data_IF_852441959779
#
_entry.id   IF_852441959779
#
_cell.length_a   1.000
_cell.length_b   1.000
_cell.length_c   1.000
_cell.angle_alpha   90.00
_cell.angle_beta   90.00
_cell.angle_gamma   90.00
#
_symmetry.space_group_name_H-M   'P 1'
#
loop_
_entity.id
_entity.type
_entity.pdbx_description
1 polymer ?
#
# COMPACT_ATOMS: atom_id res chain seq x y z
N UNK A 1 13.88 -16.20 8.88
CA UNK A 1 14.27 -15.13 7.59
C UNK A 1 12.75 -15.21 6.92
N UNK A 2 12.45 -14.24 7.28
CA UNK A 2 11.40 -13.28 6.59
C UNK A 2 11.87 -13.43 5.35
N UNK A 3 10.82 -13.77 4.41
CA UNK A 3 11.09 -14.49 2.99
C UNK A 3 10.85 -12.77 2.06
N UNK A 4 12.00 -12.51 1.47
CA UNK A 4 12.02 -11.29 0.51
C UNK A 4 10.58 -11.47 -0.16
N UNK A 5 9.60 -10.37 0.02
CA UNK A 5 8.90 -10.12 -1.15
C UNK A 5 9.19 -10.37 -2.35
N UNK A 6 9.09 -10.77 -3.41
CA UNK A 6 9.58 -11.49 -4.14
C UNK A 6 9.19 -9.90 -5.31
N UNK A 7 8.56 -9.28 -5.27
CA UNK A 7 7.76 -8.32 -5.91
C UNK A 7 9.07 -6.80 -6.11
N UNK A 8 9.78 -6.69 -5.03
CA UNK A 8 11.07 -6.28 -4.82
C UNK A 8 12.31 -5.90 -5.37
N UNK A 9 12.96 -7.87 -5.69
CA UNK A 9 13.85 -8.32 -6.29
C UNK A 9 13.46 -7.87 -7.66
N UNK A 10 12.58 -7.59 -8.65
CA UNK A 10 12.21 -7.29 -9.94
C UNK A 10 13.05 -6.36 -10.90
N UNK A 11 13.53 -6.70 -11.90
CA UNK A 11 13.92 -5.27 -12.88
C UNK A 11 13.30 -4.77 -13.04
N UNK A 12 11.55 -4.87 -13.41
CA UNK A 12 10.59 -3.36 -13.16
C UNK A 12 10.81 -2.01 -12.96
N UNK A 13 10.60 -1.00 -12.72
CA UNK A 13 10.36 0.00 -12.10
C UNK A 13 9.40 0.08 -11.42
N UNK A 14 9.26 0.26 -9.97
CA UNK A 14 7.88 0.98 -9.19
C UNK A 14 8.20 2.83 -8.98
N UNK A 15 7.33 2.51 -8.19
CA UNK A 15 7.32 4.40 -8.17
C UNK A 15 7.94 4.15 -6.28
N UNK A 16 7.73 2.99 -5.94
CA UNK A 16 8.80 3.62 -4.57
C UNK A 16 10.41 3.44 -5.40
N UNK A 17 10.64 2.70 -6.31
CA UNK A 17 11.81 2.81 -6.73
C UNK A 17 12.57 4.42 -6.92
N UNK A 18 11.52 5.13 -8.12
CA UNK A 18 11.47 6.63 -8.22
C UNK A 18 11.61 7.42 -7.06
N UNK A 19 11.26 7.26 -6.25
CA UNK A 19 11.34 8.22 -4.69
C UNK A 19 12.57 7.60 -3.94
N UNK A 20 13.36 6.23 -4.31
CA UNK A 20 14.19 6.47 -3.57
C UNK A 20 15.12 7.11 -4.34
N UNK A 21 14.94 6.79 -5.70
CA UNK A 21 16.25 7.09 -6.72
C UNK A 21 16.37 9.19 -6.35
N UNK A 22 14.82 9.63 -6.05
CA UNK A 22 14.54 11.04 -5.94
C UNK A 22 15.04 11.63 -4.85
N UNK A 23 14.96 10.29 -3.39
CA UNK A 23 15.95 10.75 -2.08
C UNK A 23 17.33 10.85 -2.02
N UNK A 24 17.91 10.04 -3.34
CA UNK A 24 18.92 9.75 -3.28
C UNK A 24 19.53 11.22 -4.17
N UNK A 25 19.49 11.49 -4.95
CA UNK A 25 19.74 12.79 -6.05
C UNK A 25 19.44 14.03 -4.74
N UNK A 26 18.39 13.79 -4.47
CA UNK A 26 17.94 15.33 -3.97
C UNK A 26 17.33 14.84 -2.37
N UNK A 27 18.29 14.85 -1.53
CA UNK A 27 18.24 14.20 -0.37
C UNK A 27 17.39 15.09 0.28
N UNK A 28 16.41 15.38 1.35
CA UNK A 28 15.32 15.95 2.36
C UNK A 28 16.41 16.01 3.62
N UNK A 29 16.23 17.29 3.65
CA UNK A 29 16.91 17.91 5.28
C UNK A 29 16.44 17.31 6.48
N UNK A 30 15.36 16.50 6.10
CA UNK A 30 14.35 15.90 7.63
C UNK A 30 14.22 14.63 6.56
N UNK A 31 14.43 13.82 7.59
CA UNK A 31 13.42 11.83 7.18
C UNK A 31 13.30 11.87 8.78
N UNK A 32 11.62 11.70 8.32
CA UNK A 32 10.17 11.13 9.26
C UNK A 32 10.67 9.62 9.45
N UNK A 33 10.76 9.23 10.78
CA UNK A 33 10.60 7.67 11.32
C UNK A 33 9.41 7.29 11.05
N UNK A 34 9.30 6.78 10.18
CA UNK A 34 7.78 6.42 9.41
C UNK A 34 7.56 4.36 9.62
N UNK A 35 8.52 3.86 10.55
CA UNK A 35 8.81 2.10 10.52
C UNK A 35 7.61 2.07 11.54
N UNK A 36 7.02 3.02 12.72
CA UNK A 36 5.54 2.19 13.24
C UNK A 36 4.75 2.20 12.31
N UNK A 37 4.30 3.64 11.68
CA UNK A 37 3.21 3.72 10.50
C UNK A 37 3.36 2.88 9.65
N UNK A 38 4.53 2.60 9.16
CA UNK A 38 4.21 1.27 7.91
C UNK A 38 3.84 -0.41 8.42
N UNK A 39 4.39 -0.55 9.78
CA UNK A 39 4.15 -1.32 10.68
C UNK A 39 2.60 -1.69 10.82
N UNK A 40 2.18 -0.73 11.23
CA UNK A 40 0.70 -0.88 11.29
C UNK A 40 -0.50 -0.98 10.53
N UNK A 41 0.25 0.03 9.28
CA UNK A 41 -0.06 -0.10 7.77
C UNK A 41 -0.06 -1.68 7.32
N UNK A 42 0.93 -2.34 7.43
CA UNK A 42 1.37 -3.39 7.03
C UNK A 42 0.13 -4.16 7.93
N UNK A 43 -0.02 -4.56 9.42
CA UNK A 43 -0.74 -5.17 9.73
C UNK A 43 -2.53 -4.89 9.26
N UNK A 44 -2.74 -3.67 8.95
CA UNK A 44 -4.35 -3.42 8.61
C UNK A 44 -4.11 -4.67 7.02
N UNK A 45 -3.71 -4.04 6.42
CA UNK A 45 -3.63 -4.42 4.90
C UNK A 45 -3.73 -5.65 5.04
N UNK A 46 -2.82 -6.67 5.89
CA UNK A 46 -2.25 -8.22 5.53
C UNK A 46 -4.24 -8.65 6.27
N UNK A 47 -4.58 -8.28 7.55
CA UNK A 47 -6.03 -8.54 7.68
C UNK A 47 -6.94 -8.39 6.83
N UNK A 48 -6.93 -7.19 5.83
CA UNK A 48 -8.26 -6.77 4.92
C UNK A 48 -7.69 -7.83 3.45
N UNK A 49 -6.66 -7.73 3.03
CA UNK A 49 -6.08 -8.20 1.90
C UNK A 49 -5.34 -9.68 1.79
N UNK A 50 -4.85 -10.04 2.77
CA UNK A 50 -4.04 -11.55 2.95
C UNK A 50 -4.09 -12.17 3.88
N UNK A 51 -5.45 -12.35 4.74
CA UNK A 51 -5.71 -12.84 6.02
C UNK A 51 -4.50 -14.24 6.68
N UNK A 52 -4.80 -14.91 5.08
CA UNK A 52 -3.81 -16.05 5.41
C UNK A 52 -2.40 -15.63 6.20
N UNK A 53 -1.71 -14.87 6.09
CA UNK A 53 -0.16 -13.95 6.56
C UNK A 53 -0.76 -14.05 8.00
N UNK A 54 -1.50 -13.42 8.60
CA UNK A 54 -2.46 -13.03 10.35
C UNK A 54 -2.16 -14.22 10.85
N UNK A 55 -1.58 -14.32 12.27
CA UNK A 55 -2.11 -15.43 12.95
C UNK A 55 -2.50 -14.49 14.06
N UNK A 56 -4.18 -14.74 14.05
CA UNK A 56 -5.06 -13.70 14.83
C UNK A 56 -4.53 -14.55 16.33
N UNK A 57 -4.30 -15.76 16.95
CA UNK A 57 -4.40 -16.57 18.40
C UNK A 57 -2.85 -15.74 18.29
N UNK A 58 -1.55 -15.08 17.85
CA UNK A 58 -0.58 -15.05 18.64
C UNK A 58 -0.46 -13.15 18.31
N UNK A 59 -1.61 -12.81 17.52
CA UNK A 59 -1.68 -11.24 17.33
C UNK A 59 0.01 -10.88 16.62
N UNK A 60 0.51 -11.88 15.45
CA UNK A 60 1.56 -11.65 14.55
C UNK A 60 0.74 -11.55 13.15
N UNK A 61 1.88 -11.08 12.14
CA UNK A 61 1.75 -10.63 10.94
C UNK A 61 3.19 -11.22 10.45
N UNK A 62 3.23 -12.16 9.42
CA UNK A 62 4.82 -12.99 9.10
C UNK A 62 5.62 -13.28 10.31
N UNK A 63 5.03 -13.61 11.97
CA UNK A 63 6.19 -13.77 12.96
C UNK A 63 6.51 -12.14 14.10
N UNK A 64 5.83 -11.21 13.20
CA UNK A 64 6.22 -10.28 13.98
C UNK A 64 4.82 -9.63 14.79
N UNK A 65 5.29 -9.66 15.75
CA UNK A 65 4.20 -9.08 17.03
C UNK A 65 3.82 -7.85 17.19
N UNK A 66 2.42 -7.68 17.72
CA UNK A 66 1.87 -6.08 17.70
C UNK A 66 1.56 -6.00 19.52
N UNK A 67 1.27 -4.96 19.98
CA UNK A 67 0.85 -4.84 20.82
C UNK A 67 -0.79 -4.91 21.29
N UNK A 68 -1.55 -5.35 22.44
CA UNK A 68 -3.05 -5.39 22.21
C UNK A 68 -3.53 -4.27 22.11
N UNK A 69 -3.15 -3.15 22.01
CA UNK A 69 -4.00 -1.74 21.98
C UNK A 69 -3.73 -1.54 20.09
N UNK A 70 -2.28 -1.16 19.67
CA UNK A 70 -2.61 -1.74 17.91
C UNK A 70 -3.34 -2.92 17.75
N UNK A 71 -3.50 -4.22 17.78
CA UNK A 71 -4.28 -5.41 17.29
C UNK A 71 -5.77 -4.76 17.34
N UNK A 72 -5.90 -4.06 18.43
CA UNK A 72 -7.41 -4.06 18.78
C UNK A 72 -8.39 -3.03 17.65
N UNK A 73 -7.37 -1.92 17.46
CA UNK A 73 -7.16 -0.80 16.64
C UNK A 73 -7.35 -1.50 15.26
N UNK A 74 -6.56 -1.91 14.63
CA UNK A 74 -6.35 -2.85 13.81
C UNK A 74 -7.72 -3.47 13.35
N UNK A 75 -8.37 -4.52 14.54
CA UNK A 75 -9.48 -5.22 14.27
C UNK A 75 -10.32 -4.33 14.45
N UNK A 76 -10.55 -3.34 14.88
CA UNK A 76 -11.89 -2.30 14.55
C UNK A 76 -12.06 -1.45 13.30
N UNK A 77 -11.07 -0.94 12.71
CA UNK A 77 -10.75 -0.71 11.65
C UNK A 77 -10.69 -1.72 10.27
N UNK A 78 -10.72 -2.78 10.42
CA UNK A 78 -10.71 -3.93 9.43
C UNK A 78 -11.94 -4.16 9.95
N UNK A 79 -12.96 -4.23 10.98
CA UNK A 79 -14.61 -4.54 10.97
C UNK A 79 -15.31 -3.39 10.64
N UNK A 80 -15.21 -2.35 10.72
CA UNK A 80 -15.30 -0.80 9.86
C UNK A 80 -15.39 -1.03 8.19
N UNK A 81 -13.86 -1.45 7.57
CA UNK A 81 -14.11 -2.00 6.61
C UNK A 81 -14.83 -3.28 5.89
N UNK A 82 -14.91 -3.96 6.35
CA UNK A 82 -15.82 -4.92 6.38
C UNK A 82 -17.27 -4.82 6.69
N UNK A 83 -17.80 -3.66 6.62
CA UNK A 83 -19.22 -3.27 7.44
C UNK A 83 -19.18 -2.19 6.01
N UNK A 84 -18.55 -1.49 6.01
CA UNK A 84 -18.91 -0.68 4.56
C UNK A 84 -18.75 -1.73 3.19
N UNK A 85 -20.26 -1.51 2.38
CA UNK A 85 -20.36 -2.05 0.88
C UNK A 85 -19.63 -2.00 0.30
N UNK A 86 -19.04 -0.94 -0.40
CA UNK A 86 -18.02 -0.82 -1.59
C UNK A 86 -16.77 -1.86 -0.75
N UNK A 87 -16.26 -1.78 0.30
CA UNK A 87 -15.40 -2.12 0.94
C UNK A 87 -15.53 -3.67 0.34
N UNK A 88 -16.66 -4.28 1.07
CA UNK A 88 -17.10 -5.21 0.73
C UNK A 88 -17.43 -6.14 -0.39
N UNK A 89 -17.74 -5.16 -1.45
CA UNK A 89 -17.67 -4.80 -2.74
C UNK A 89 -16.71 -5.72 -3.14
N UNK A 90 -15.48 -4.98 -2.91
CA UNK A 90 -14.04 -4.68 -3.54
C UNK A 90 -13.24 -6.38 -3.69
N UNK A 91 -13.65 -6.57 -1.78
CA UNK A 91 -13.03 -8.17 -1.30
C UNK A 91 -13.82 -9.13 -2.00
N UNK A 92 -14.62 -8.82 -2.82
CA UNK A 92 -15.28 -9.87 -3.19
C UNK A 92 -15.31 -10.05 -4.66
N UNK A 93 -15.18 -8.97 -5.17
CA UNK A 93 -14.68 -8.71 -6.98
C UNK A 93 -13.50 -8.59 -7.16
N UNK A 94 -12.78 -8.65 -6.65
CA UNK A 94 -10.84 -8.04 -6.67
C UNK A 94 -10.36 -8.95 -6.06
N UNK A 95 -8.99 -9.36 -6.88
CA UNK A 95 -7.92 -10.05 -6.46
C UNK A 95 -6.75 -8.92 -5.42
N UNK A 96 -6.55 -9.88 -4.12
CA UNK A 96 -5.24 -9.32 -3.45
C UNK A 96 -4.37 -9.02 -4.07
N UNK A 97 -3.29 -7.82 -3.55
CA UNK A 97 -2.19 -7.88 -3.66
C UNK A 97 -1.77 -8.09 -5.11
N UNK A 98 -2.50 -7.64 -6.07
CA UNK A 98 -2.24 -8.21 -7.56
C UNK A 98 -1.28 -7.09 -8.27
N UNK A 99 -0.05 -7.98 -8.29
CA UNK A 99 1.23 -7.10 -9.44
C UNK A 99 0.63 -7.26 -10.96
N UNK A 100 0.71 -5.54 -11.38
CA UNK A 100 0.43 -5.68 -12.74
C UNK A 100 2.11 -5.17 -13.13
N UNK A 101 2.39 -5.22 -14.96
CA UNK A 101 3.43 -4.51 -15.66
C UNK A 101 2.93 -3.75 -16.46
N UNK A 102 3.50 -2.81 -17.23
CA UNK A 102 3.52 -2.46 -18.37
C UNK A 102 4.50 -0.76 -19.13
N UNK A 103 4.84 -1.46 -20.09
CA UNK A 103 5.74 -0.64 -20.45
C UNK A 103 5.31 0.57 -20.84
N UNK A 104 5.74 1.64 -20.32
CA UNK A 104 5.46 2.72 -20.80
C UNK A 104 6.38 4.08 -21.71
N UNK A 105 6.22 4.60 -22.17
CA UNK A 105 6.50 5.21 -22.88
C UNK A 105 6.51 6.96 -22.44
N UNK A 106 8.26 7.31 -22.06
CA UNK A 106 8.42 9.09 -21.70
C UNK A 106 9.03 9.73 -22.81
N UNK A 107 8.46 11.03 -22.68
CA UNK A 107 9.02 12.05 -23.75
C UNK A 107 9.49 12.92 -22.83
N UNK A 108 10.84 13.67 -22.81
CA UNK A 108 10.95 14.58 -21.96
C UNK A 108 12.13 15.59 -22.98
N UNK A 109 11.06 16.38 -23.16
CA UNK A 109 12.07 17.50 -23.90
C UNK A 109 12.37 16.65 -25.39
N UNK A 110 12.11 16.05 -25.67
CA UNK A 110 11.76 15.35 -27.34
C UNK A 110 12.79 13.96 -27.00
N UNK A 111 13.48 13.88 -25.47
CA UNK A 111 14.12 12.45 -25.86
C UNK A 111 13.39 11.37 -24.89
N UNK A 112 12.96 10.44 -26.11
CA UNK A 112 12.08 9.69 -25.59
C UNK A 112 12.87 8.37 -25.05
N UNK A 113 12.12 7.27 -23.84
CA UNK A 113 12.57 6.64 -23.40
C UNK A 113 11.96 5.34 -22.93
N UNK A 114 11.50 4.17 -23.12
CA UNK A 114 10.82 3.14 -22.57
C UNK A 114 11.16 2.64 -21.14
N UNK A 115 10.34 2.02 -19.81
CA UNK A 115 10.75 1.66 -18.64
C UNK A 115 9.40 0.94 -18.63
N UNK A 116 9.59 -0.52 -18.11
CA UNK A 116 8.72 -1.42 -18.09
C UNK A 116 8.66 -1.02 -16.41
N UNK A 117 7.50 -0.52 -16.11
CA UNK A 117 6.71 0.01 -14.81
C UNK A 117 6.20 -1.12 -14.23
N UNK A 118 6.13 -0.81 -13.16
CA UNK A 118 5.67 -2.39 -12.39
C UNK A 118 4.56 -1.54 -10.79
N UNK A 119 3.60 -1.73 -10.56
CA UNK A 119 2.57 -1.88 -8.95
C UNK A 119 1.87 -2.69 -9.05
N UNK A 120 1.84 -2.99 -7.68
CA UNK A 120 1.53 -3.94 -6.74
C UNK A 120 0.03 -2.95 -6.17
N UNK A 121 -1.17 -3.33 -6.56
CA UNK A 121 -2.40 -2.86 -6.11
C UNK A 121 -2.88 -4.34 -4.91
N UNK A 122 -3.26 -2.88 -3.81
CA UNK A 122 -4.35 -3.83 -2.51
C UNK A 122 -5.32 -4.94 -3.19
N UNK A 123 -6.11 -3.95 -4.21
CA UNK A 123 -7.36 -4.71 -4.81
C UNK A 123 -7.18 -4.26 -6.17
N UNK A 124 -7.18 -5.66 -7.25
CA UNK A 124 -7.59 -5.54 -8.36
C UNK A 124 -8.96 -6.13 -9.01
N UNK A 125 -9.56 -5.78 -9.88
CA UNK A 125 -10.35 -5.98 -10.90
C UNK A 125 -10.29 -6.24 -12.10
N UNK A 126 -10.08 -7.48 -12.44
CA UNK A 126 -9.82 -7.78 -13.82
C UNK A 126 -10.92 -7.61 -14.79
N UNK A 127 -11.83 -7.92 -14.55
CA UNK A 127 -13.39 -7.32 -14.82
C UNK A 127 -13.55 -5.85 -15.71
N UNK A 128 -13.23 -4.74 -14.42
CA UNK A 128 -13.54 -3.62 -14.66
C UNK A 128 -12.05 -3.11 -15.01
N UNK A 129 -11.26 -3.56 -15.18
CA UNK A 129 -9.41 -2.58 -15.21
C UNK A 129 -9.21 -2.02 -14.51
N UNK A 130 -9.51 -1.87 -13.34
CA UNK A 130 -9.35 -0.83 -12.20
C UNK A 130 -8.49 -1.49 -11.02
N UNK A 131 -7.41 -0.55 -10.00
CA UNK A 131 -7.21 -1.42 -9.27
C UNK A 131 -7.65 0.08 -7.77
N UNK A 132 -7.24 -0.34 -6.42
CA UNK A 132 -7.44 0.24 -5.43
C UNK A 132 -6.32 0.03 -4.86
N UNK A 133 -6.20 1.16 -4.09
CA UNK A 133 -4.89 0.98 -2.39
C UNK A 133 -5.40 0.97 -1.36
N UNK A 134 -4.71 0.71 -0.08
CA UNK A 134 -5.43 0.88 0.73
C UNK A 134 -4.74 1.40 1.81
N UNK A 135 -5.26 2.95 2.20
CA UNK A 135 -4.59 3.86 3.61
C UNK A 135 -4.81 3.57 4.58
N UNK A 136 -3.95 3.43 5.41
CA UNK A 136 -4.60 3.53 6.66
C UNK A 136 -4.32 5.49 7.16
N UNK A 137 -4.68 5.88 7.82
CA UNK A 137 -4.86 7.50 8.43
C UNK A 137 -5.08 7.86 9.81
N UNK A 138 -4.42 8.78 10.56
CA UNK A 138 -4.44 9.37 11.60
C UNK A 138 -6.11 10.04 12.38
N UNK A 139 -6.37 10.31 10.33
CA UNK A 139 -7.20 11.02 10.27
C UNK A 139 -8.60 10.73 11.32
N UNK A 140 -9.00 11.44 11.51
CA UNK A 140 -10.30 11.59 12.71
C UNK A 140 -11.78 11.62 11.90
N UNK A 141 -11.44 13.01 10.82
CA UNK A 141 -12.66 13.36 10.31
C UNK A 141 -12.51 13.19 8.75
N UNK A 142 -13.54 13.43 7.75
CA UNK A 142 -13.61 13.14 6.70
C UNK A 142 -12.46 14.65 6.06
N UNK A 143 -12.66 15.49 6.51
CA UNK A 143 -12.39 17.40 6.03
C UNK A 143 -10.40 16.79 6.47
N UNK A 144 -10.24 16.43 7.57
CA UNK A 144 -8.98 15.66 7.70
C UNK A 144 -8.45 14.58 6.50
N UNK A 145 -9.12 13.77 6.42
CA UNK A 145 -8.51 12.61 5.73
C UNK A 145 -8.22 13.45 4.30
N UNK A 146 -9.34 14.16 3.76
CA UNK A 146 -9.20 15.12 2.42
C UNK A 146 -7.89 15.46 2.31
N UNK A 147 -7.63 16.10 3.88
CA UNK A 147 -6.23 17.38 3.58
C UNK A 147 -5.07 16.51 3.68
N UNK A 148 -5.54 14.91 4.27
CA UNK A 148 -4.35 14.53 4.21
C UNK A 148 -4.05 13.82 2.59
N UNK A 149 -4.98 13.27 1.63
CA UNK A 149 -5.13 13.14 0.12
C UNK A 149 -4.30 13.87 -0.59
N UNK A 150 -4.50 15.28 0.22
CA UNK A 150 -3.52 16.18 -0.54
C UNK A 150 -3.04 16.37 -0.75
N UNK A 151 -2.17 16.55 1.02
CA UNK A 151 -1.01 16.59 1.67
C UNK A 151 0.02 15.86 1.05
N UNK A 152 -0.09 14.33 0.74
CA UNK A 152 0.23 13.10 1.06
C UNK A 152 0.37 12.59 -1.09
N UNK A 153 -0.62 13.49 -1.38
CA UNK A 153 -0.58 13.36 -3.04
C UNK A 153 -1.18 12.17 -3.58
N UNK A 154 -1.79 11.11 -2.71
CA UNK A 154 -2.58 9.90 -2.69
C UNK A 154 -3.45 9.76 -4.15
N UNK A 155 -4.28 10.92 -4.95
CA UNK A 155 -4.30 10.97 -6.39
C UNK A 155 -3.53 10.66 -7.22
N UNK A 156 -2.57 10.90 -7.06
CA UNK A 156 -0.97 11.02 -7.70
C UNK A 156 0.00 9.99 -8.00
N UNK A 157 -0.74 8.54 -7.13
CA UNK A 157 0.84 7.73 -6.64
C UNK A 157 0.33 6.69 -7.93
#
# INVERSE_FOLDING_TARGET
MIGKDSYYDKPEVSNSDLSEMQNYFMPKDYVMDLRDAYRFGNLIDAMLTEPHRVDFFKQQVDGESFTKPEWQLAMQMRDAGKKDPMTMQMMKLCSGQAVKTKLVEFDYFGFKFRLLMRCKFDFWSEQMGWGADLKSTTATSLKQFVDACYHFNYDRQ
#
